data_IF_315534892243
#
_entry.id   IF_315534892243
#
_cell.length_a   1.000
_cell.length_b   1.000
_cell.length_c   1.000
_cell.angle_alpha   90.00
_cell.angle_beta   90.00
_cell.angle_gamma   90.00
#
_symmetry.space_group_name_H-M   'P 1'
#
loop_
_entity.id
_entity.type
_entity.pdbx_description
1 polymer ?
#
# COMPACT_ATOMS: atom_id res chain seq x y z
N UNK A 1 9.39 1.60 -6.22
CA UNK A 1 8.66 0.11 -7.13
C UNK A 1 7.30 -0.26 -6.15
N UNK A 2 5.89 -0.26 -7.08
CA UNK A 2 4.93 -0.34 -6.62
C UNK A 2 4.48 -1.65 -7.19
N UNK A 3 3.84 -2.47 -6.72
CA UNK A 3 3.40 -4.02 -6.78
C UNK A 3 1.73 -4.17 -6.69
N UNK A 4 1.20 -3.98 -7.84
CA UNK A 4 -0.32 -3.97 -7.14
C UNK A 4 -1.07 -5.28 -6.91
N UNK A 5 -0.56 -6.49 -7.28
CA UNK A 5 -0.73 -7.21 -6.50
C UNK A 5 -0.08 -8.37 -6.24
N UNK A 6 0.72 -8.41 -5.17
CA UNK A 6 1.64 -9.16 -4.65
C UNK A 6 1.37 -10.85 -4.36
N UNK A 7 0.19 -11.18 -4.72
CA UNK A 7 -0.37 -12.48 -4.53
C UNK A 7 -0.19 -12.94 -5.83
N UNK A 8 0.21 -12.35 -6.85
CA UNK A 8 0.42 -13.05 -8.22
C UNK A 8 1.78 -13.99 -8.06
N UNK A 9 2.84 -13.42 -7.28
CA UNK A 9 4.17 -13.54 -7.11
C UNK A 9 4.14 -14.71 -6.25
N UNK A 10 3.47 -14.21 -4.93
CA UNK A 10 3.40 -15.78 -3.80
C UNK A 10 3.12 -16.43 -3.76
N UNK A 11 1.66 -16.42 -4.83
CA UNK A 11 0.88 -17.67 -4.98
C UNK A 11 1.56 -18.30 -6.04
N UNK A 12 2.59 -17.80 -7.35
CA UNK A 12 3.06 -18.43 -8.04
C UNK A 12 3.13 -20.24 -8.62
N UNK A 13 2.62 -21.04 -9.16
CA UNK A 13 2.65 -22.52 -8.87
C UNK A 13 3.90 -23.00 -8.99
N UNK A 14 5.14 -22.54 -9.39
CA UNK A 14 6.22 -22.71 -9.69
C UNK A 14 7.25 -22.14 -7.68
N UNK A 15 7.31 -23.74 -6.98
CA UNK A 15 7.96 -22.76 -5.70
C UNK A 15 9.47 -22.56 -5.80
N UNK A 16 10.53 -22.91 -6.97
CA UNK A 16 10.81 -21.92 -6.60
C UNK A 16 10.97 -20.46 -7.38
N UNK A 17 10.35 -20.49 -8.25
CA UNK A 17 10.39 -18.69 -8.63
C UNK A 17 9.67 -18.22 -7.14
N UNK A 18 8.80 -18.58 -6.49
CA UNK A 18 8.02 -18.14 -5.18
C UNK A 18 9.05 -17.81 -4.50
N UNK A 19 10.07 -18.90 -3.99
CA UNK A 19 10.79 -18.85 -2.74
C UNK A 19 12.21 -18.00 -3.53
N UNK A 20 12.31 -17.22 -4.50
CA UNK A 20 13.63 -16.36 -5.32
C UNK A 20 12.49 -15.31 -4.64
N UNK A 21 11.59 -14.91 -5.21
CA UNK A 21 10.84 -14.18 -5.24
C UNK A 21 10.47 -13.43 -3.45
N UNK A 22 10.44 -13.87 -2.74
CA UNK A 22 10.36 -13.84 -1.36
C UNK A 22 11.20 -13.89 -0.85
N UNK A 23 12.48 -14.03 -1.41
CA UNK A 23 14.22 -13.58 -0.65
C UNK A 23 13.88 -12.32 -1.63
N UNK A 24 14.00 -12.15 -2.66
CA UNK A 24 14.78 -10.62 -3.46
C UNK A 24 13.19 -9.70 -2.20
N UNK A 25 12.11 -9.82 -2.54
CA UNK A 25 11.52 -8.98 -1.60
C UNK A 25 11.61 -8.70 0.16
N UNK A 26 12.11 -9.65 0.53
CA UNK A 26 12.43 -9.40 1.46
C UNK A 26 13.99 -8.34 1.76
N UNK A 27 14.82 -8.70 0.79
CA UNK A 27 16.17 -8.26 0.70
C UNK A 27 15.50 -6.54 0.39
N UNK A 28 14.74 -5.73 -0.59
CA UNK A 28 14.04 -5.03 -0.89
C UNK A 28 13.82 -4.42 0.10
N UNK A 29 12.66 -4.93 0.74
CA UNK A 29 12.08 -4.73 1.99
C UNK A 29 13.09 -4.23 3.35
N UNK A 30 13.99 -4.97 4.07
CA UNK A 30 15.02 -4.57 4.53
C UNK A 30 16.03 -3.89 4.33
N UNK A 31 16.46 -3.49 3.01
CA UNK A 31 17.74 -2.71 2.68
C UNK A 31 17.34 -1.66 2.08
N UNK A 32 16.15 -1.72 1.37
CA UNK A 32 15.94 -0.79 0.10
C UNK A 32 16.29 0.90 0.57
N UNK A 33 15.53 1.16 1.66
CA UNK A 33 15.72 2.26 1.98
C UNK A 33 16.68 3.29 2.27
N UNK A 34 17.82 2.69 2.62
CA UNK A 34 19.25 2.61 2.48
C UNK A 34 19.62 3.48 0.96
N UNK A 35 19.29 2.84 0.09
CA UNK A 35 19.22 3.33 -1.45
C UNK A 35 18.43 3.59 -2.52
N UNK A 36 17.58 4.90 -0.95
CA UNK A 36 16.00 5.32 -1.57
C UNK A 36 15.00 4.69 -2.41
N UNK A 37 15.54 3.15 -2.14
CA UNK A 37 14.07 2.37 -3.16
C UNK A 37 12.74 2.58 -1.81
N UNK A 38 11.69 2.84 -2.18
CA UNK A 38 10.57 3.11 -1.54
C UNK A 38 9.60 2.23 -2.51
N UNK A 39 9.30 0.75 -1.27
CA UNK A 39 8.16 0.11 -1.69
C UNK A 39 6.59 -0.21 -1.35
N UNK A 40 6.26 0.02 -2.71
CA UNK A 40 4.43 -0.36 -2.53
C UNK A 40 3.90 -1.38 -2.84
N UNK A 41 3.71 -1.93 -1.54
CA UNK A 41 2.68 -3.88 -1.93
C UNK A 41 1.24 -3.75 -1.69
N UNK A 42 0.31 -4.35 -2.90
CA UNK A 42 -0.91 -4.13 -3.05
C UNK A 42 -1.31 -5.35 -2.95
N UNK A 43 -2.52 -5.89 -2.57
CA UNK A 43 -3.42 -7.07 -3.01
C UNK A 43 -4.54 -7.41 -2.04
N UNK A 44 -5.55 -7.59 -2.93
CA UNK A 44 -6.95 -8.02 -2.87
C UNK A 44 -7.54 -8.93 -1.60
N UNK A 45 -6.73 -9.79 -1.11
CA UNK A 45 -6.86 -10.91 -0.72
C UNK A 45 -5.64 -10.80 0.74
N UNK A 46 -5.74 -10.22 2.00
CA UNK A 46 -4.52 -10.43 2.73
C UNK A 46 -4.81 -11.42 3.34
N UNK A 47 -3.43 -12.74 3.06
CA UNK A 47 -3.29 -13.66 4.05
C UNK A 47 -1.93 -14.34 4.19
N UNK A 48 -1.53 -14.61 5.26
CA UNK A 48 -0.38 -15.23 6.32
C UNK A 48 1.11 -15.72 4.56
N UNK A 49 0.27 -16.32 3.37
CA UNK A 49 0.68 -16.71 2.40
C UNK A 49 0.96 -15.67 1.79
N UNK A 50 0.35 -14.65 1.23
CA UNK A 50 0.55 -13.47 0.69
C UNK A 50 1.96 -12.34 1.39
N UNK A 51 1.55 -12.31 2.55
CA UNK A 51 2.28 -11.05 3.08
C UNK A 51 3.12 -11.75 4.19
N UNK A 52 3.94 -11.99 4.35
CA UNK A 52 5.02 -13.51 5.37
C UNK A 52 5.09 -12.16 6.73
N UNK A 53 4.82 -12.81 7.80
CA UNK A 53 5.62 -11.93 9.24
C UNK A 53 7.21 -11.26 8.73
N UNK A 54 7.75 -12.11 8.29
CA UNK A 54 9.13 -11.02 7.90
C UNK A 54 9.25 -10.37 6.74
N UNK A 55 8.20 -10.23 5.78
CA UNK A 55 7.59 -9.07 4.64
C UNK A 55 7.39 -7.84 5.81
N UNK A 56 6.08 -8.35 6.48
CA UNK A 56 5.16 -6.78 6.48
C UNK A 56 6.32 -6.25 7.91
N UNK A 57 7.11 -6.86 8.82
CA UNK A 57 7.77 -6.39 9.81
C UNK A 57 8.35 -5.25 9.65
N UNK A 58 9.48 -5.45 7.73
CA UNK A 58 10.28 -4.21 7.34
C UNK A 58 9.14 -3.12 6.50
N UNK A 59 7.78 -3.20 6.70
CA UNK A 59 7.41 -2.20 6.33
C UNK A 59 6.38 -1.08 7.21
N UNK A 60 7.54 0.33 7.19
CA UNK A 60 6.59 0.94 8.35
C UNK A 60 4.84 1.76 8.27
N UNK A 61 4.58 1.45 7.03
CA UNK A 61 3.06 1.87 6.50
C UNK A 61 2.29 0.32 6.52
N UNK A 62 0.79 0.37 7.05
CA UNK A 62 0.02 -0.34 6.80
C UNK A 62 -1.59 0.37 6.18
N UNK A 63 -2.23 0.16 5.07
CA UNK A 63 -3.21 0.66 4.81
C UNK A 63 -4.35 -0.31 4.23
N UNK A 64 -5.37 -0.58 5.09
CA UNK A 64 -6.36 -1.41 5.15
C UNK A 64 -7.61 -1.00 4.77
N UNK A 65 -7.68 -0.81 3.14
CA UNK A 65 -9.61 -1.02 3.07
C UNK A 65 -10.23 -1.60 3.31
N UNK A 66 -11.38 -1.73 3.36
CA UNK A 66 -12.39 -2.00 3.09
C UNK A 66 -12.25 -4.30 2.89
N UNK A 67 -12.40 -5.10 3.69
CA UNK A 67 -12.14 -6.31 3.60
C UNK A 67 -13.72 -6.91 4.02
N UNK A 68 -13.88 -8.42 3.87
CA UNK A 68 -15.09 -8.91 4.14
C UNK A 68 -14.87 -9.66 5.11
N UNK A 69 -13.78 -10.13 6.05
CA UNK A 69 -13.89 -10.72 7.37
C UNK A 69 -12.73 -9.71 8.27
N UNK A 70 -13.05 -10.04 9.66
CA UNK A 70 -12.14 -9.57 10.55
C UNK A 70 -10.93 -10.46 10.37
N UNK A 71 -10.62 -11.56 10.41
CA UNK A 71 -9.44 -12.23 9.69
C UNK A 71 -8.39 -11.63 9.24
N UNK A 72 -9.22 -11.14 7.65
CA UNK A 72 -8.70 -10.62 6.69
C UNK A 72 -7.65 -9.11 7.05
N UNK A 73 -8.79 -8.65 7.99
CA UNK A 73 -8.05 -7.52 8.41
C UNK A 73 -6.77 -7.83 9.29
N UNK A 74 -7.00 -8.90 10.23
CA UNK A 74 -5.96 -9.09 11.05
C UNK A 74 -4.47 -9.50 10.39
N UNK A 75 -4.46 -9.80 8.95
CA UNK A 75 -3.44 -10.68 8.87
C UNK A 75 -2.55 -9.11 8.04
N UNK A 76 -3.31 -7.98 8.59
CA UNK A 76 -2.12 -6.84 8.01
C UNK A 76 -2.45 -5.92 9.54
N UNK A 77 -3.30 -6.08 10.66
CA UNK A 77 -2.93 -5.56 11.49
C UNK A 77 -3.49 -6.54 12.76
N UNK A 78 -2.32 -7.52 13.28
CA UNK A 78 -2.38 -8.57 14.11
C UNK A 78 -2.47 -7.92 15.49
N UNK A 79 -2.50 -7.19 15.96
CA UNK A 79 -3.24 -6.67 17.14
C UNK A 79 -4.57 -6.07 17.24
N UNK A 80 -5.20 -5.75 15.92
CA UNK A 80 -6.84 -5.12 15.58
C UNK A 80 -7.43 -5.73 16.33
N UNK A 81 -7.59 -7.02 17.06
CA UNK A 81 -8.27 -7.31 18.12
C UNK A 81 -8.92 -6.50 19.37
N UNK A 82 -7.91 -5.74 19.73
CA UNK A 82 -7.77 -4.67 20.80
C UNK A 82 -8.14 -3.01 20.56
N UNK A 83 -8.47 -3.08 19.45
CA UNK A 83 -8.69 -1.39 18.06
C UNK A 83 -10.08 -1.85 18.36
N UNK A 84 -10.99 -0.43 18.33
CA UNK A 84 -12.00 -0.12 17.91
C UNK A 84 -12.70 -0.30 16.83
N UNK A 85 -11.26 -0.14 16.41
CA UNK A 85 -11.77 0.58 14.79
C UNK A 85 -11.11 -0.88 13.61
N UNK A 86 -12.06 -1.28 12.71
CA UNK A 86 -11.44 -2.91 11.84
C UNK A 86 -12.10 -1.95 10.44
N UNK A 87 -11.73 -2.72 9.32
CA UNK A 87 -11.76 -2.62 7.87
C UNK A 87 -13.03 -3.39 7.33
N UNK A 88 -13.32 -4.45 8.37
CA UNK A 88 -14.34 -5.27 8.48
C UNK A 88 -15.61 -5.16 8.25
N UNK A 89 -15.58 -3.87 7.94
CA UNK A 89 -16.89 -3.18 8.11
C UNK A 89 -17.65 -2.75 6.44
N UNK A 90 -18.93 -3.37 6.68
CA UNK A 90 -19.31 -3.32 5.34
C UNK A 90 -20.03 -2.27 5.47
N UNK A 91 -20.73 -1.28 6.04
CA UNK A 91 -21.18 0.16 5.86
C UNK A 91 -19.76 1.11 5.63
N UNK A 92 -18.70 0.89 5.58
CA UNK A 92 -17.54 1.36 5.59
C UNK A 92 -17.94 2.05 4.58
N UNK A 93 -17.51 3.37 3.84
CA UNK A 93 -17.65 4.35 3.08
C UNK A 93 -16.92 4.16 1.97
N UNK A 94 -17.54 4.27 0.68
CA UNK A 94 -16.19 4.05 -0.53
C UNK A 94 -14.77 5.10 -0.27
N UNK A 95 -13.60 4.73 -0.53
CA UNK A 95 -12.26 5.91 -0.38
C UNK A 95 -11.92 5.45 1.39
N UNK A 96 -12.47 4.95 2.29
CA UNK A 96 -12.04 5.31 3.63
C UNK A 96 -11.12 3.72 3.77
N UNK A 97 -9.97 3.71 4.51
CA UNK A 97 -9.47 2.90 4.93
C UNK A 97 -8.97 2.99 6.60
N UNK A 98 -8.44 2.04 7.19
CA UNK A 98 -7.37 2.25 8.06
C UNK A 98 -6.18 1.61 8.06
N UNK A 99 -5.21 3.10 8.37
CA UNK A 99 -3.89 3.49 8.25
C UNK A 99 -3.08 3.29 9.66
N UNK A 100 -2.17 3.02 9.49
CA UNK A 100 -1.02 3.13 9.95
C UNK A 100 0.17 3.67 9.32
N UNK A 101 0.86 4.36 9.64
CA UNK A 101 1.75 4.85 8.96
C UNK A 101 3.07 5.40 9.62
N UNK A 102 3.98 5.04 9.61
CA UNK A 102 5.72 5.52 9.76
C UNK A 102 5.57 5.04 11.76
N UNK A 103 5.49 6.06 12.51
CA UNK A 103 5.65 5.97 13.77
C UNK A 103 4.51 6.49 14.54
N UNK A 104 3.66 6.21 14.10
CA UNK A 104 1.92 6.35 14.87
C UNK A 104 1.49 4.72 15.18
N UNK A 105 1.25 5.83 16.69
CA UNK A 105 1.33 4.45 17.58
C UNK A 105 -0.28 3.52 17.74
N UNK A 106 -0.94 4.58 16.65
CA UNK A 106 -2.58 3.54 16.84
C UNK A 106 -3.34 3.84 15.63
N UNK A 107 -3.42 2.83 14.61
CA UNK A 107 -4.42 2.99 13.52
C UNK A 107 -5.34 4.17 13.51
N UNK A 108 -5.49 5.16 12.56
CA UNK A 108 -6.34 5.59 12.54
C UNK A 108 -7.61 5.40 11.33
N UNK A 109 -8.66 6.28 10.94
CA UNK A 109 -9.52 6.05 9.92
C UNK A 109 -8.44 7.07 9.10
N UNK A 110 -8.64 6.87 7.74
CA UNK A 110 -7.89 7.80 6.62
C UNK A 110 -8.98 7.71 5.63
N UNK A 111 -9.48 9.13 5.16
CA UNK A 111 -10.07 8.88 3.81
C UNK A 111 -9.34 9.43 2.36
N UNK A 112 -8.93 8.71 1.91
CA UNK A 112 -8.34 8.54 0.51
C UNK A 112 -9.01 9.57 -0.53
N UNK A 113 -7.90 10.29 -1.31
CA UNK A 113 -8.21 10.89 -2.35
C UNK A 113 -9.03 10.18 -3.83
N UNK A 114 -10.59 11.12 -3.97
CA UNK A 114 -10.91 9.99 -5.21
C UNK A 114 -10.06 10.87 -5.95
N UNK A 115 -9.48 10.09 -7.17
CA UNK A 115 -8.75 10.40 -8.68
C UNK A 115 -9.54 9.81 -9.53
N UNK A 116 -10.41 10.60 -10.68
CA UNK A 116 -11.03 10.12 -11.50
C UNK A 116 -10.25 9.37 -12.44
N UNK A 117 -10.18 8.50 -13.93
CA UNK A 117 -10.09 7.74 -14.65
C UNK A 117 -9.22 8.48 -15.55
N UNK A 118 -10.35 9.75 -15.75
CA UNK A 118 -9.63 10.70 -17.38
C UNK A 118 -9.06 11.65 -16.28
N UNK A 119 -8.59 11.74 -15.03
CA UNK A 119 -7.38 12.63 -14.60
C UNK A 119 -6.46 12.11 -14.41
N UNK A 120 -6.42 10.42 -14.49
CA UNK A 120 -5.13 10.00 -14.46
C UNK A 120 -4.50 9.81 -16.12
N UNK A 121 -5.17 9.94 -16.71
CA UNK A 121 -4.68 10.44 -18.20
C UNK A 121 -4.34 11.87 -18.60
N UNK A 122 -5.38 12.84 -18.18
CA UNK A 122 -4.53 13.73 -18.28
C UNK A 122 -3.15 13.68 -17.70
N UNK A 123 -3.15 13.30 -16.42
CA UNK A 123 -1.99 13.33 -15.81
C UNK A 123 -0.58 12.74 -16.53
N UNK A 124 -1.12 11.49 -17.21
CA UNK A 124 -0.05 10.90 -17.79
C UNK A 124 0.18 11.62 -19.66
N UNK A 125 -0.90 12.45 -19.65
CA UNK A 125 -0.36 12.93 -21.55
C UNK A 125 0.46 14.37 -21.09
N UNK A 126 0.10 14.85 -19.66
CA UNK A 126 0.91 15.56 -19.02
C UNK A 126 2.38 15.15 -18.85
N UNK A 127 2.76 14.51 -18.32
CA UNK A 127 4.00 13.38 -18.27
C UNK A 127 4.68 13.42 -19.44
N UNK A 128 4.03 12.89 -20.44
CA UNK A 128 4.30 12.50 -21.58
C UNK A 128 4.87 13.94 -22.01
N UNK A 129 4.26 14.54 -22.33
CA UNK A 129 4.82 16.32 -23.21
C UNK A 129 5.49 16.55 -22.09
N UNK A 130 5.73 16.85 -20.92
CA UNK A 130 7.06 17.20 -20.22
C UNK A 130 8.05 16.45 -20.76
N UNK A 131 8.34 15.54 -20.80
CA UNK A 131 9.15 14.73 -21.50
C UNK A 131 10.20 13.82 -20.16
N UNK A 132 9.42 13.52 -19.38
CA UNK A 132 10.03 12.48 -18.00
C UNK A 132 10.54 14.29 -17.33
N UNK A 133 10.92 15.50 -17.45
CA UNK A 133 11.76 16.14 -17.22
C UNK A 133 11.42 16.43 -16.06
N UNK A 134 11.90 16.43 -14.51
CA UNK A 134 11.88 16.30 -13.36
C UNK A 134 11.92 18.15 -13.23
N UNK A 135 10.32 18.51 -12.85
CA UNK A 135 10.43 19.43 -12.09
C UNK A 135 10.59 19.74 -10.55
N UNK A 136 11.37 20.79 -10.46
CA UNK A 136 11.00 20.86 -9.07
C UNK A 136 10.15 21.21 -8.11
N UNK A 137 10.21 20.62 -7.30
CA UNK A 137 8.67 20.90 -6.29
C UNK A 137 8.90 22.32 -6.41
N UNK A 138 7.44 22.32 -6.03
CA UNK A 138 6.92 24.11 -5.79
C UNK A 138 7.27 24.16 -4.28
N UNK A 139 8.05 25.31 -3.91
CA UNK A 139 8.12 25.77 -2.49
C UNK A 139 6.91 25.86 -1.40
N UNK A 140 5.52 25.34 -2.06
CA UNK A 140 4.86 25.22 -1.77
C UNK A 140 3.71 24.90 -2.15
N UNK A 141 2.50 24.20 -2.01
CA UNK A 141 1.27 23.70 -3.02
C UNK A 141 0.02 24.54 -1.77
N UNK A 142 -0.62 25.02 -2.87
CA UNK A 142 -2.08 26.19 -2.59
C UNK A 142 -3.27 24.75 -2.15
N UNK A 143 -3.31 24.20 -1.31
CA UNK A 143 -4.22 23.09 -1.20
C UNK A 143 -5.74 23.52 -1.62
N UNK A 144 -6.04 24.61 -1.52
CA UNK A 144 -7.49 25.68 -1.58
C UNK A 144 -8.15 25.64 -2.89
N UNK A 145 -7.26 25.05 -3.66
CA UNK A 145 -7.16 25.63 -5.03
C UNK A 145 -7.15 24.05 -6.15
N UNK A 146 -7.50 22.58 -5.34
CA UNK A 146 -7.30 21.39 -5.40
C UNK A 146 -8.36 20.43 -5.07
N UNK A 147 -9.37 21.41 -4.69
CA UNK A 147 -10.98 20.92 -4.61
C UNK A 147 -12.04 21.38 -5.22
#
# INVERSE_FOLDING_TARGET
MVIDEVANYTRHPDRKARERFEAELLAIASQGAKFGIRLWLLTQKPSADVLTTAIRTNLSARICHRVDTVEDFLHLFPDGRELDITAADRTMPQGVSIASVGDMRSPVRLRSVYLPTESCWQINDLMCTAGLKVRELPASVDLGKAA
#
